data_IF_216261911614
#
_entry.id   IF_216261911614
#
_cell.length_a   1.000
_cell.length_b   1.000
_cell.length_c   1.000
_cell.angle_alpha   90.00
_cell.angle_beta   90.00
_cell.angle_gamma   90.00
#
_symmetry.space_group_name_H-M   'P 1'
#
loop_
_entity.id
_entity.type
_entity.pdbx_description
1 polymer ?
#
# COMPACT_ATOMS: atom_id res chain seq x y z
N UNK A 1 33.71 -4.62 -27.26
CA UNK A 1 35.22 -6.06 -26.80
C UNK A 1 34.61 -6.88 -27.96
N UNK A 2 35.46 -7.47 -28.71
CA UNK A 2 35.01 -8.98 -29.77
C UNK A 2 35.13 -9.98 -29.41
N UNK A 3 33.90 -10.40 -29.50
CA UNK A 3 34.33 -12.22 -29.00
C UNK A 3 35.22 -12.81 -29.68
N UNK A 4 36.29 -13.46 -28.26
CA UNK A 4 37.30 -14.28 -28.51
C UNK A 4 36.80 -15.49 -28.56
N UNK A 5 37.60 -16.64 -28.84
CA UNK A 5 37.39 -17.86 -29.40
C UNK A 5 36.69 -18.42 -28.32
N UNK A 6 36.79 -18.37 -27.39
CA UNK A 6 35.60 -18.84 -26.12
C UNK A 6 33.83 -18.70 -26.31
N UNK A 7 34.00 -17.79 -26.83
CA UNK A 7 32.68 -16.48 -26.93
C UNK A 7 32.04 -17.61 -28.43
N UNK A 8 33.29 -18.01 -29.24
CA UNK A 8 32.62 -18.84 -30.56
C UNK A 8 32.07 -20.13 -30.17
N UNK A 9 32.93 -20.70 -29.21
CA UNK A 9 32.71 -22.18 -28.57
C UNK A 9 31.34 -21.81 -27.94
N UNK A 10 31.56 -20.92 -26.66
CA UNK A 10 30.11 -20.87 -26.17
C UNK A 10 28.78 -20.82 -26.87
N UNK A 11 28.91 -19.78 -27.87
CA UNK A 11 27.99 -19.72 -28.82
C UNK A 11 27.37 -21.03 -29.33
N UNK A 12 28.49 -21.50 -30.01
CA UNK A 12 28.22 -22.33 -30.99
C UNK A 12 27.21 -23.77 -29.77
N UNK A 13 28.37 -24.01 -28.65
CA UNK A 13 27.61 -24.79 -27.69
C UNK A 13 26.06 -24.03 -27.00
N UNK A 14 25.62 -23.27 -26.95
CA UNK A 14 24.36 -22.59 -26.90
C UNK A 14 23.10 -22.94 -27.87
N UNK A 15 23.79 -22.74 -29.12
CA UNK A 15 22.73 -22.89 -30.12
C UNK A 15 22.31 -24.91 -30.50
N UNK A 16 23.25 -25.50 -30.28
CA UNK A 16 23.20 -26.77 -30.19
C UNK A 16 23.10 -27.64 -28.98
N UNK A 17 23.20 -26.94 -27.56
CA UNK A 17 22.85 -27.29 -26.76
C UNK A 17 21.44 -26.58 -25.77
N UNK A 18 20.65 -26.03 -26.93
CA UNK A 18 19.63 -25.26 -26.36
C UNK A 18 19.95 -24.57 -25.04
N UNK A 19 21.11 -24.24 -24.73
CA UNK A 19 21.12 -23.46 -23.13
C UNK A 19 20.65 -24.46 -21.97
N UNK A 20 20.85 -25.61 -21.91
CA UNK A 20 20.37 -26.56 -20.69
C UNK A 20 21.81 -26.82 -19.94
N UNK A 21 23.43 -26.29 -20.43
CA UNK A 21 24.24 -26.43 -19.70
C UNK A 21 25.13 -25.32 -19.05
N UNK A 22 24.16 -24.53 -18.22
CA UNK A 22 24.41 -23.18 -17.18
C UNK A 22 25.30 -22.70 -17.90
N UNK A 23 25.98 -22.66 -19.22
CA UNK A 23 27.34 -21.85 -19.81
C UNK A 23 26.86 -20.01 -19.99
N UNK A 24 25.26 -19.85 -20.31
CA UNK A 24 24.90 -18.58 -20.94
C UNK A 24 24.07 -18.05 -20.09
N UNK A 25 24.13 -16.87 -20.15
CA UNK A 25 23.69 -15.54 -19.40
C UNK A 25 22.99 -15.43 -20.38
N UNK A 26 21.81 -14.92 -19.79
CA UNK A 26 20.12 -13.88 -20.80
C UNK A 26 21.29 -12.83 -21.49
N UNK A 27 21.67 -11.75 -20.82
CA UNK A 27 22.64 -10.57 -20.88
C UNK A 27 23.32 -11.16 -22.33
N UNK A 28 24.12 -12.17 -22.69
CA UNK A 28 25.12 -12.34 -23.37
C UNK A 28 24.78 -12.72 -24.55
N UNK A 29 23.33 -13.65 -24.67
CA UNK A 29 22.25 -13.90 -25.53
C UNK A 29 21.45 -12.65 -26.39
N UNK A 30 21.24 -11.77 -25.39
CA UNK A 30 20.98 -10.49 -26.18
C UNK A 30 21.47 -9.73 -26.69
N UNK A 31 22.43 -9.55 -26.35
CA UNK A 31 23.74 -9.11 -27.00
C UNK A 31 24.34 -9.66 -28.34
N UNK A 32 24.50 -11.10 -28.11
CA UNK A 32 24.61 -12.06 -29.55
C UNK A 32 23.52 -11.59 -30.41
N UNK A 33 22.20 -11.63 -30.27
CA UNK A 33 21.09 -11.26 -31.01
C UNK A 33 21.30 -9.79 -31.72
N UNK A 34 21.68 -8.65 -31.07
CA UNK A 34 21.71 -7.28 -30.99
C UNK A 34 22.72 -6.82 -32.12
N UNK A 35 23.66 -7.34 -32.00
CA UNK A 35 25.07 -7.26 -32.81
C UNK A 35 25.48 -8.45 -33.95
N UNK A 36 24.02 -8.88 -34.00
CA UNK A 36 24.63 -10.65 -35.19
C UNK A 36 24.50 -10.05 -36.10
N UNK A 37 25.29 -9.91 -37.29
CA UNK A 37 24.98 -9.72 -38.68
C UNK A 37 23.69 -9.75 -39.17
N UNK A 38 23.39 -9.08 -40.64
CA UNK A 38 22.01 -9.64 -41.24
C UNK A 38 22.07 -10.88 -41.90
N UNK A 39 21.23 -11.44 -42.16
CA UNK A 39 21.01 -12.73 -42.85
C UNK A 39 22.41 -12.26 -44.05
N UNK A 40 21.54 -11.57 -45.11
CA UNK A 40 22.59 -11.29 -45.92
C UNK A 40 24.04 -11.30 -45.78
N UNK A 41 24.45 -10.54 -45.07
CA UNK A 41 25.83 -10.03 -44.74
C UNK A 41 26.52 -11.45 -44.55
N UNK A 42 26.03 -12.56 -43.41
CA UNK A 42 26.27 -13.82 -43.24
C UNK A 42 26.31 -14.70 -44.74
N UNK A 43 25.42 -14.47 -45.26
CA UNK A 43 25.18 -14.93 -46.35
C UNK A 43 26.53 -14.82 -47.27
N UNK A 44 27.21 -13.64 -47.61
CA UNK A 44 28.12 -13.21 -47.96
C UNK A 44 29.28 -13.92 -47.42
N UNK A 45 29.35 -13.85 -45.86
CA UNK A 45 30.63 -14.51 -45.75
C UNK A 45 30.79 -16.22 -45.54
N UNK A 46 29.89 -16.49 -46.10
CA UNK A 46 29.71 -17.95 -46.11
C UNK A 46 30.68 -18.80 -47.09
N UNK A 47 30.44 -17.36 -48.16
CA UNK A 47 31.48 -17.57 -49.74
C UNK A 47 32.56 -17.61 -49.46
N UNK A 48 32.81 -16.77 -48.85
CA UNK A 48 34.54 -16.19 -47.90
C UNK A 48 35.37 -18.16 -46.91
N UNK A 49 34.49 -19.12 -47.08
CA UNK A 49 34.69 -19.64 -46.57
C UNK A 49 36.58 -20.21 -46.86
N UNK A 50 36.62 -20.20 -47.97
CA UNK A 50 38.17 -21.16 -48.46
C UNK A 50 39.18 -20.16 -48.21
N UNK A 51 38.84 -19.13 -47.64
CA UNK A 51 39.88 -17.41 -46.99
C UNK A 51 39.69 -17.43 -45.62
N UNK A 52 39.27 -18.41 -45.05
CA UNK A 52 39.15 -18.32 -43.18
C UNK A 52 40.08 -18.41 -42.51
N UNK A 53 41.32 -18.88 -42.81
CA UNK A 53 42.92 -18.12 -41.80
C UNK A 53 43.49 -17.12 -42.28
N UNK A 54 42.75 -16.11 -43.51
CA UNK A 54 43.25 -15.00 -43.84
C UNK A 54 42.38 -13.61 -43.55
N UNK A 55 41.35 -13.91 -42.92
CA UNK A 55 40.23 -13.09 -41.80
C UNK A 55 40.14 -12.80 -40.95
N UNK A 56 39.87 -11.50 -40.70
CA UNK A 56 39.93 -10.77 -39.65
C UNK A 56 39.00 -11.72 -38.48
N UNK A 57 38.91 -11.86 -36.75
CA UNK A 57 38.16 -12.51 -36.08
C UNK A 57 36.52 -12.37 -36.06
N UNK A 58 36.26 -11.25 -36.44
CA UNK A 58 35.10 -10.77 -36.69
C UNK A 58 34.76 -11.82 -37.40
N UNK A 59 35.06 -11.79 -39.24
CA UNK A 59 34.45 -12.54 -40.22
C UNK A 59 34.57 -13.87 -40.41
N UNK A 60 35.84 -14.57 -39.74
CA UNK A 60 35.17 -15.86 -39.08
C UNK A 60 34.47 -16.22 -37.92
N UNK A 61 34.11 -15.11 -37.02
CA UNK A 61 32.60 -15.47 -36.30
C UNK A 61 31.77 -15.70 -36.83
N UNK A 62 31.26 -14.36 -38.24
CA UNK A 62 30.65 -14.63 -38.96
C UNK A 62 30.62 -15.68 -39.95
N UNK A 63 31.50 -16.26 -40.25
CA UNK A 63 31.48 -17.38 -41.42
C UNK A 63 30.96 -19.18 -40.60
N UNK A 64 31.21 -18.90 -39.59
CA UNK A 64 30.99 -20.02 -38.18
C UNK A 64 29.64 -19.81 -37.75
N UNK A 65 28.87 -18.51 -37.76
CA UNK A 65 27.54 -18.15 -37.45
C UNK A 65 26.79 -18.43 -38.83
N UNK A 66 27.62 -18.59 -40.10
CA UNK A 66 26.18 -18.58 -41.53
C UNK A 66 26.01 -19.59 -41.37
N UNK A 67 26.81 -20.59 -41.11
CA UNK A 67 27.08 -22.24 -41.15
C UNK A 67 25.70 -22.65 -40.08
N UNK A 68 25.34 -22.04 -39.10
CA UNK A 68 23.50 -22.58 -38.48
C UNK A 68 22.60 -21.92 -38.88
N UNK A 69 21.97 -22.87 -39.85
CA UNK A 69 20.71 -22.80 -40.42
C UNK A 69 19.74 -22.31 -39.29
N UNK A 70 18.80 -21.16 -39.85
CA UNK A 70 17.74 -20.60 -38.95
C UNK A 70 18.24 -19.76 -37.42
N UNK A 71 19.87 -19.51 -37.66
CA UNK A 71 20.40 -18.66 -36.32
C UNK A 71 19.86 -18.03 -35.40
N UNK A 72 18.81 -16.65 -36.02
CA UNK A 72 18.23 -15.81 -35.19
C UNK A 72 17.11 -16.68 -35.05
N UNK A 73 15.78 -17.44 -35.49
CA UNK A 73 15.19 -18.31 -34.94
C UNK A 73 15.35 -18.96 -33.54
N UNK A 74 16.86 -19.74 -33.70
CA UNK A 74 17.10 -20.59 -33.18
C UNK A 74 17.39 -19.72 -31.13
N UNK A 75 18.22 -18.55 -31.71
CA UNK A 75 18.85 -17.87 -30.31
C UNK A 75 17.28 -17.02 -29.84
N UNK A 76 16.10 -16.47 -30.57
CA UNK A 76 15.39 -16.09 -30.09
C UNK A 76 14.39 -17.21 -29.19
N UNK A 77 14.00 -18.26 -29.41
CA UNK A 77 13.57 -19.54 -29.06
C UNK A 77 14.44 -19.64 -27.64
N UNK A 78 15.81 -19.69 -27.62
CA UNK A 78 16.61 -20.01 -26.34
C UNK A 78 16.04 -18.54 -25.97
N UNK A 79 16.62 -17.59 -25.64
CA UNK A 79 16.21 -16.86 -24.80
C UNK A 79 15.01 -16.57 -24.95
N UNK A 80 13.94 -17.09 -25.04
CA UNK A 80 12.49 -16.95 -24.63
C UNK A 80 12.13 -17.82 -23.64
N UNK A 81 12.99 -19.37 -24.40
CA UNK A 81 13.10 -20.36 -22.91
C UNK A 81 13.79 -20.22 -21.45
N UNK A 82 14.62 -19.48 -21.88
CA UNK A 82 15.54 -18.51 -20.07
C UNK A 82 14.74 -17.45 -19.38
N UNK A 83 14.02 -17.06 -20.44
CA UNK A 83 13.58 -16.16 -19.59
C UNK A 83 11.91 -16.05 -19.25
N UNK A 84 11.47 -17.09 -19.89
CA UNK A 84 10.14 -17.23 -20.04
C UNK A 84 9.13 -17.65 -18.61
N UNK A 85 9.94 -18.17 -17.59
CA UNK A 85 9.32 -18.38 -16.07
C UNK A 85 9.63 -17.53 -15.11
N UNK A 86 10.54 -16.47 -15.79
CA UNK A 86 10.42 -15.20 -14.88
C UNK A 86 9.53 -13.97 -15.38
N UNK A 87 9.30 -14.09 -16.85
CA UNK A 87 8.53 -13.06 -17.08
C UNK A 87 7.10 -13.65 -16.55
N UNK A 88 6.09 -14.86 -16.56
CA UNK A 88 5.36 -15.67 -15.58
C UNK A 88 5.34 -15.05 -14.45
N UNK A 89 6.42 -15.55 -13.61
CA UNK A 89 6.87 -14.95 -12.33
C UNK A 89 6.27 -13.46 -11.88
N UNK A 90 6.65 -12.41 -12.88
CA UNK A 90 6.13 -10.79 -12.94
C UNK A 90 4.75 -11.01 -13.26
N UNK A 91 4.04 -11.75 -13.97
CA UNK A 91 2.89 -11.21 -14.78
C UNK A 91 1.79 -11.87 -13.78
N UNK A 92 2.09 -13.32 -13.49
CA UNK A 92 0.93 -13.73 -12.37
C UNK A 92 0.63 -13.29 -10.79
N UNK A 93 1.54 -12.56 -10.12
CA UNK A 93 1.07 -11.90 -8.80
C UNK A 93 0.01 -10.38 -8.82
N UNK A 94 0.38 -9.71 -10.08
CA UNK A 94 -0.18 -8.46 -10.87
C UNK A 94 -1.31 -9.05 -10.79
N UNK A 95 -1.87 -10.15 -11.43
CA UNK A 95 -3.32 -10.54 -12.31
C UNK A 95 -4.05 -11.06 -10.54
N UNK A 96 -3.27 -11.50 -9.65
CA UNK A 96 -3.82 -11.73 -8.27
C UNK A 96 -4.17 -11.17 -7.60
N UNK A 97 -3.00 -9.88 -7.48
CA UNK A 97 -3.47 -9.14 -6.06
C UNK A 97 -4.50 -8.11 -6.80
N UNK A 98 -4.93 -7.49 -7.58
CA UNK A 98 -5.96 -6.81 -8.93
C UNK A 98 -7.18 -7.80 -8.14
N UNK A 99 -7.27 -9.22 -8.97
CA UNK A 99 -8.24 -10.50 -8.54
C UNK A 99 -8.76 -10.83 -7.06
N UNK A 100 -7.83 -10.22 -6.33
CA UNK A 100 -8.12 -10.30 -4.75
C UNK A 100 -9.40 -8.97 -4.30
N UNK A 101 -8.14 -7.98 -5.20
CA UNK A 101 -8.95 -6.62 -4.07
C UNK A 101 -10.16 -6.44 -5.02
N UNK A 102 -10.07 -7.09 -6.20
CA UNK A 102 -11.71 -6.82 -6.08
C UNK A 102 -12.65 -7.82 -5.69
N UNK A 103 -12.55 -8.61 -5.08
CA UNK A 103 -13.52 -9.57 -4.69
C UNK A 103 -13.28 -9.60 -2.98
N UNK A 104 -12.65 -8.82 -2.43
CA UNK A 104 -12.54 -8.28 -1.25
C UNK A 104 -13.19 -6.75 -0.92
N UNK A 105 -12.91 -5.88 -1.93
CA UNK A 105 -13.51 -5.15 -1.62
C UNK A 105 -15.66 -4.79 -2.11
N UNK A 106 -15.51 -6.12 -2.64
CA UNK A 106 -17.14 -6.46 -3.24
C UNK A 106 -17.55 -7.00 -2.11
N UNK A 107 -16.75 -8.33 -1.06
CA UNK A 107 -17.19 -8.95 0.05
C UNK A 107 -17.38 -8.53 1.39
N UNK A 108 -16.41 -7.10 1.49
CA UNK A 108 -15.98 -6.46 2.51
C UNK A 108 -17.60 -5.75 3.34
N UNK A 109 -17.79 -6.35 4.09
CA UNK A 109 -18.83 -6.05 4.84
C UNK A 109 -18.34 -4.75 6.06
N UNK A 110 -17.48 -4.75 6.35
CA UNK A 110 -17.02 -3.18 6.97
C UNK A 110 -16.83 -1.97 6.03
N UNK A 111 -16.67 -2.70 4.73
CA UNK A 111 -16.60 -1.43 4.20
C UNK A 111 -18.05 -1.15 3.49
N UNK A 112 -18.70 -1.82 3.39
CA UNK A 112 -20.43 -1.16 2.77
C UNK A 112 -20.72 -0.85 3.99
N UNK A 113 -20.73 -1.16 4.97
CA UNK A 113 -21.39 -0.39 6.27
C UNK A 113 -20.87 1.19 6.42
N UNK A 114 -19.12 1.16 6.29
CA UNK A 114 -18.47 2.56 6.32
C UNK A 114 -19.30 3.26 5.23
N UNK A 115 -19.38 3.15 3.88
CA UNK A 115 -20.40 4.01 2.75
C UNK A 115 -21.74 4.09 3.20
N UNK A 116 -22.63 2.87 3.67
CA UNK A 116 -23.94 3.80 4.42
C UNK A 116 -23.67 4.74 5.45
N UNK A 117 -22.96 5.00 6.23
CA UNK A 117 -22.71 5.84 7.07
C UNK A 117 -22.75 7.03 6.40
N UNK A 118 -21.48 6.66 5.71
CA UNK A 118 -20.65 8.19 5.13
C UNK A 118 -22.02 8.53 4.50
N UNK A 119 -23.26 8.19 3.36
CA UNK A 119 -24.13 8.86 3.17
C UNK A 119 -24.97 8.81 4.24
N UNK A 120 -25.44 7.82 4.89
CA UNK A 120 -26.08 9.08 6.03
C UNK A 120 -25.74 10.45 6.55
N UNK A 121 -24.47 10.29 6.89
CA UNK A 121 -24.14 11.47 7.65
C UNK A 121 -24.08 12.63 6.66
N UNK A 122 -23.74 12.27 5.21
CA UNK A 122 -23.84 12.95 4.43
C UNK A 122 -25.16 13.87 3.53
N UNK A 123 -26.29 12.85 3.72
CA UNK A 123 -27.63 13.26 3.49
C UNK A 123 -28.42 13.83 5.26
N UNK A 124 -27.84 14.05 6.00
CA UNK A 124 -27.78 14.71 7.39
C UNK A 124 -27.47 16.13 6.97
N UNK A 125 -26.19 15.91 6.67
CA UNK A 125 -25.40 17.28 5.99
C UNK A 125 -25.97 18.42 5.07
N UNK A 126 -26.21 17.81 4.36
CA UNK A 126 -26.60 18.67 2.58
C UNK A 126 -28.25 18.61 2.98
N UNK A 127 -28.94 18.53 4.08
CA UNK A 127 -30.53 18.85 4.51
C UNK A 127 -30.56 20.14 3.50
N UNK A 128 -31.65 20.36 2.81
CA UNK A 128 -32.00 21.33 2.19
C UNK A 128 -31.20 21.89 1.15
N UNK A 129 -30.32 21.23 0.84
CA UNK A 129 -29.41 21.69 -0.57
C UNK A 129 -29.84 20.63 -1.99
N UNK A 130 -29.11 20.88 -3.16
CA UNK A 130 -29.45 19.96 -4.01
C UNK A 130 -29.01 18.81 -4.01
N UNK A 131 -28.12 18.96 -2.74
CA UNK A 131 -27.78 17.19 -2.26
C UNK A 131 -28.40 16.63 -1.48
N UNK A 132 -29.57 16.92 -0.89
CA UNK A 132 -30.00 16.20 -0.07
C UNK A 132 -30.50 15.21 -0.78
N UNK A 133 -30.89 13.70 0.40
CA UNK A 133 -31.46 13.03 -0.48
C UNK A 133 -31.00 11.81 -1.44
N UNK A 134 -29.78 11.87 -1.86
CA UNK A 134 -28.68 11.20 -2.69
C UNK A 134 -28.76 9.95 -2.22
N UNK A 135 -29.17 8.92 -3.39
CA UNK A 135 -28.90 7.75 -3.33
C UNK A 135 -28.10 6.58 -3.21
N UNK A 136 -26.65 7.68 -3.59
CA UNK A 136 -25.13 6.80 -3.62
C UNK A 136 -24.24 8.37 -3.63
N UNK A 137 -23.07 8.11 -3.63
CA UNK A 137 -22.12 9.31 -4.22
C UNK A 137 -20.57 7.90 -4.60
N UNK A 138 -20.20 8.52 -5.49
CA UNK A 138 -18.66 8.13 -6.03
C UNK A 138 -17.86 7.66 -4.99
N UNK A 139 -16.94 6.98 -5.13
CA UNK A 139 -16.08 6.25 -4.24
C UNK A 139 -14.76 7.50 -4.25
N UNK A 140 -14.54 7.81 -5.61
CA UNK A 140 -13.51 8.68 -5.33
C UNK A 140 -13.89 10.08 -3.92
N UNK A 141 -14.91 10.18 -3.42
CA UNK A 141 -15.30 11.14 -2.76
C UNK A 141 -14.83 10.71 -1.18
N UNK A 142 -14.27 9.82 -0.80
CA UNK A 142 -13.94 8.55 0.04
C UNK A 142 -12.55 10.14 0.91
N UNK A 143 -11.58 10.25 0.15
CA UNK A 143 -10.94 10.71 0.27
C UNK A 143 -11.14 12.55 0.80
N UNK A 144 -12.24 13.13 0.34
CA UNK A 144 -12.37 14.18 0.40
C UNK A 144 -13.11 14.77 1.78
N UNK A 145 -13.46 13.55 2.32
CA UNK A 145 -14.05 13.48 3.98
C UNK A 145 -12.94 13.93 4.83
N UNK A 146 -11.93 13.81 4.79
CA UNK A 146 -10.83 14.46 5.39
C UNK A 146 -10.70 16.22 5.02
N UNK A 147 -11.27 16.70 4.04
CA UNK A 147 -11.22 17.95 3.78
C UNK A 147 -12.08 18.86 4.35
N UNK A 148 -13.70 18.43 4.98
CA UNK A 148 -14.45 18.68 5.68
C UNK A 148 -14.58 18.71 6.77
N UNK A 149 -14.28 20.24 7.49
CA UNK A 149 -13.84 20.18 9.15
C UNK A 149 -15.16 21.09 9.72
N UNK A 150 -14.60 20.47 10.84
CA UNK A 150 -15.34 20.98 12.24
C UNK A 150 -15.45 23.03 12.17
N UNK A 151 -16.59 23.40 12.66
CA UNK A 151 -16.49 24.92 12.84
C UNK A 151 -15.35 25.25 13.46
N UNK A 152 -14.36 24.69 14.53
CA UNK A 152 -13.48 25.05 15.30
C UNK A 152 -12.24 24.50 14.77
N UNK A 153 -12.34 24.26 13.30
CA UNK A 153 -11.28 23.56 12.55
C UNK A 153 -10.36 22.59 12.88
N UNK A 154 -10.41 22.28 14.30
CA UNK A 154 -9.85 21.12 15.26
C UNK A 154 -10.07 19.41 15.27
N UNK A 155 -11.13 19.22 14.18
CA UNK A 155 -11.51 17.65 13.52
C UNK A 155 -12.56 17.65 12.18
N UNK A 156 -12.26 16.60 11.81
CA UNK A 156 -12.69 16.57 10.32
C UNK A 156 -14.02 15.68 10.27
N UNK A 157 -14.85 15.73 9.16
CA UNK A 157 -15.55 14.68 9.13
C UNK A 157 -14.92 13.21 9.17
N UNK A 158 -13.99 12.43 8.82
CA UNK A 158 -13.08 11.59 8.64
C UNK A 158 -13.27 11.15 9.85
N UNK A 159 -12.60 11.71 11.19
CA UNK A 159 -12.34 11.70 12.32
C UNK A 159 -13.59 11.65 13.37
N UNK A 160 -14.35 12.44 12.79
CA UNK A 160 -15.97 11.91 13.50
C UNK A 160 -16.71 11.00 13.01
N UNK A 161 -16.79 10.16 11.87
CA UNK A 161 -17.27 8.81 11.44
C UNK A 161 -15.84 8.21 12.10
N UNK A 162 -14.77 8.32 12.38
CA UNK A 162 -13.67 7.04 12.36
C UNK A 162 -14.23 6.89 14.37
N UNK A 163 -14.53 8.44 15.18
CA UNK A 163 -14.88 7.99 16.15
C UNK A 163 -16.28 7.29 16.19
N UNK A 164 -16.97 7.44 15.86
CA UNK A 164 -18.48 6.76 15.68
C UNK A 164 -18.56 5.79 15.28
N UNK A 165 -17.82 5.06 14.65
CA UNK A 165 -17.16 3.46 14.29
C UNK A 165 -16.93 2.69 15.46
N UNK A 166 -16.09 3.94 16.25
CA UNK A 166 -15.63 2.78 17.34
C UNK A 166 -16.29 3.13 18.65
N UNK A 167 -17.33 3.74 18.62
CA UNK A 167 -18.43 3.90 19.63
C UNK A 167 -19.57 2.76 19.20
N UNK A 168 -19.58 2.72 18.15
CA UNK A 168 -21.28 2.14 17.84
C UNK A 168 -21.19 1.14 16.97
N UNK A 169 -20.40 1.37 16.33
CA UNK A 169 -20.00 0.11 14.96
C UNK A 169 -18.95 -0.72 14.96
N UNK A 170 -18.32 -1.13 16.13
CA UNK A 170 -16.97 -1.97 15.96
C UNK A 170 -17.06 -2.39 14.86
N UNK A 171 -17.57 -3.46 14.15
CA UNK A 171 -17.94 -4.08 13.44
C UNK A 171 -17.08 -3.68 11.80
N UNK A 172 -16.80 -2.34 11.64
CA UNK A 172 -16.80 -1.39 10.42
C UNK A 172 -14.80 -1.31 10.55
N UNK A 173 -14.86 -1.56 11.92
CA UNK A 173 -13.46 -1.41 12.03
C UNK A 173 -12.22 -2.03 11.18
N UNK A 174 -12.80 -3.45 11.26
CA UNK A 174 -12.38 -4.46 10.45
C UNK A 174 -12.30 -4.66 8.63
N UNK A 175 -12.54 -3.53 8.15
CA UNK A 175 -12.95 -3.28 6.85
C UNK A 175 -11.27 -3.07 6.29
N UNK A 176 -10.36 -2.38 7.35
CA UNK A 176 -8.86 -1.94 6.65
C UNK A 176 -7.57 -3.32 6.64
N UNK A 177 -8.27 -4.27 7.33
CA UNK A 177 -7.66 -5.63 7.21
C UNK A 177 -8.73 -6.74 6.02
N UNK A 178 -9.94 -6.47 5.75
CA UNK A 178 -10.42 -7.22 5.01
C UNK A 178 -10.08 -6.94 3.45
N UNK A 179 -9.71 -5.76 3.24
CA UNK A 179 -8.99 -4.83 2.29
C UNK A 179 -7.51 -5.17 1.79
N UNK A 180 -6.62 -6.34 2.05
CA UNK A 180 -5.39 -6.35 1.96
C UNK A 180 -4.96 -6.51 0.55
N UNK A 181 -5.30 -6.81 -0.17
CA UNK A 181 -4.77 -6.58 -1.52
C UNK A 181 -4.88 -5.26 -2.31
N UNK A 182 -5.49 -4.62 -1.91
CA UNK A 182 -5.97 -2.74 -2.27
C UNK A 182 -4.81 -2.21 -2.79
N UNK A 183 -3.21 -2.07 -1.34
CA UNK A 183 -2.52 -1.55 -1.79
C UNK A 183 -1.52 -2.11 -2.65
N UNK A 184 -1.78 -3.45 -3.23
CA UNK A 184 -0.47 -4.21 -4.06
C UNK A 184 -1.18 -3.93 -5.43
N UNK A 185 -2.86 -4.11 -5.48
CA UNK A 185 -3.66 -3.65 -6.64
C UNK A 185 -3.32 -2.32 -7.07
N UNK A 186 -3.51 -1.03 -6.33
CA UNK A 186 -3.08 0.09 -6.91
C UNK A 186 -1.82 0.18 -7.67
N UNK A 187 -0.62 -0.47 -7.65
CA UNK A 187 0.97 -0.23 -7.93
C UNK A 187 0.66 -1.14 -9.52
N UNK A 188 -0.33 -1.92 -9.70
CA UNK A 188 -0.65 -2.68 -10.80
C UNK A 188 -0.58 -1.64 -12.56
N UNK A 189 0.04 -1.58 -12.96
CA UNK A 189 -0.41 -0.88 -14.39
C UNK A 189 -1.37 -1.70 -15.10
N UNK A 190 -2.56 -1.43 -15.47
CA UNK A 190 -3.54 -2.58 -16.12
C UNK A 190 -2.60 -2.64 -17.98
N UNK A 191 -2.16 -1.53 -18.18
CA UNK A 191 -1.54 -1.01 -19.65
C UNK A 191 -0.07 -2.12 -19.77
N UNK A 192 0.43 -2.23 -18.95
CA UNK A 192 1.96 -2.47 -19.41
C UNK A 192 1.69 -4.29 -18.92
N UNK A 193 0.10 -4.79 -17.41
CA UNK A 193 0.16 -6.15 -17.85
C UNK A 193 -0.29 -6.55 -18.97
N UNK A 194 -1.26 -5.61 -19.33
CA UNK A 194 -1.54 -6.45 -21.42
C UNK A 194 -0.31 -6.42 -22.06
N UNK A 195 0.16 -5.61 -22.20
CA UNK A 195 1.59 -5.28 -22.84
C UNK A 195 2.36 -6.67 -23.11
N UNK A 196 2.57 -6.98 -21.49
CA UNK A 196 3.52 -8.15 -21.31
C UNK A 196 2.78 -9.51 -21.94
N UNK A 197 1.50 -9.53 -21.46
CA UNK A 197 0.88 -10.96 -21.93
C UNK A 197 0.82 -11.19 -23.52
N UNK A 198 0.52 -9.57 -24.01
CA UNK A 198 0.96 -9.81 -25.80
C UNK A 198 2.03 -9.76 -25.90
N UNK A 199 3.14 -9.49 -25.54
CA UNK A 199 4.28 -9.90 -25.72
C UNK A 199 4.57 -11.48 -25.62
N UNK A 200 4.29 -11.99 -24.67
CA UNK A 200 4.23 -13.54 -24.69
C UNK A 200 3.68 -14.13 -25.54
N UNK A 201 2.43 -13.81 -25.49
CA UNK A 201 1.74 -14.24 -26.96
C UNK A 201 2.65 -14.60 -27.77
N UNK A 202 3.21 -13.13 -28.81
CA UNK A 202 3.95 -13.24 -29.73
C UNK A 202 5.16 -14.03 -29.73
N UNK A 203 5.65 -14.38 -28.68
CA UNK A 203 6.88 -15.02 -28.32
C UNK A 203 6.66 -16.34 -28.47
N UNK A 204 5.33 -17.11 -28.26
CA UNK A 204 4.89 -18.32 -28.39
C UNK A 204 4.89 -18.66 -29.40
N UNK A 205 3.12 -17.55 -30.39
CA UNK A 205 3.24 -18.15 -31.55
C UNK A 205 4.49 -17.88 -32.78
N UNK A 206 5.68 -17.44 -32.23
CA UNK A 206 6.92 -17.37 -32.81
C UNK A 206 7.47 -18.55 -33.32
N UNK A 207 7.85 -19.01 -31.52
CA UNK A 207 8.48 -20.31 -31.56
C UNK A 207 7.48 -21.61 -32.01
N UNK A 208 6.27 -21.32 -31.98
CA UNK A 208 5.74 -22.87 -32.74
C UNK A 208 5.82 -22.60 -33.87
N UNK A 209 5.55 -21.22 -34.67
CA UNK A 209 5.69 -20.93 -36.20
C UNK A 209 7.48 -21.67 -36.29
N UNK A 210 8.18 -21.03 -35.68
CA UNK A 210 9.89 -21.70 -35.93
C UNK A 210 9.53 -22.78 -36.34
N UNK A 211 9.78 -23.41 -35.09
CA UNK A 211 9.26 -25.20 -34.92
C UNK A 211 8.75 -26.12 -36.12
N UNK A 212 7.65 -25.34 -36.31
CA UNK A 212 6.94 -25.92 -37.62
C UNK A 212 7.85 -26.64 -38.67
N UNK A 213 8.43 -24.69 -39.12
CA UNK A 213 8.76 -24.39 -40.46
C UNK A 213 10.35 -24.52 -40.22
N UNK A 214 11.13 -25.27 -39.63
CA UNK A 214 12.46 -25.93 -39.38
C UNK A 214 12.78 -26.96 -39.98
N UNK A 215 13.72 -27.27 -41.07
CA UNK A 215 13.83 -27.71 -41.74
C UNK A 215 14.35 -29.24 -40.96
N UNK A 216 14.10 -30.50 -41.58
CA UNK A 216 14.84 -31.54 -41.03
C UNK A 216 16.44 -31.35 -41.30
N UNK A 217 17.07 -32.04 -40.24
CA UNK A 217 18.71 -32.15 -40.16
C UNK A 217 19.27 -33.50 -39.90
N UNK A 218 20.15 -33.70 -41.09
CA UNK A 218 20.86 -35.28 -40.70
C UNK A 218 21.82 -34.97 -39.84
N UNK A 219 22.35 -34.28 -39.29
CA UNK A 219 23.23 -33.73 -38.55
C UNK A 219 22.96 -34.32 -36.89
N UNK A 220 23.69 -35.40 -36.89
CA UNK A 220 23.68 -35.60 -35.50
C UNK A 220 23.74 -34.90 -34.06
N UNK A 221 24.70 -33.53 -34.24
CA UNK A 221 24.41 -32.99 -33.14
C UNK A 221 23.43 -31.34 -32.84
N UNK A 222 22.84 -31.25 -33.89
CA UNK A 222 21.43 -30.76 -34.17
C UNK A 222 20.78 -31.05 -33.56
N UNK A 223 20.69 -30.89 -32.47
CA UNK A 223 19.55 -30.83 -31.66
C UNK A 223 18.53 -29.99 -31.11
N UNK A 224 18.21 -29.04 -31.60
CA UNK A 224 17.31 -27.78 -31.41
C UNK A 224 15.88 -28.29 -31.93
N UNK A 225 15.42 -28.77 -32.93
CA UNK A 225 14.23 -29.39 -33.01
C UNK A 225 14.17 -30.50 -31.80
N UNK A 226 14.88 -31.54 -31.76
CA UNK A 226 14.85 -32.22 -30.62
C UNK A 226 14.79 -31.16 -29.30
N UNK A 227 15.40 -30.61 -28.47
CA UNK A 227 15.14 -29.85 -27.53
C UNK A 227 14.19 -28.79 -26.97
N UNK A 228 14.02 -28.24 -28.52
CA UNK A 228 12.95 -27.62 -28.62
C UNK A 228 11.44 -28.49 -28.74
N UNK A 229 11.36 -29.50 -29.22
CA UNK A 229 10.18 -30.28 -28.99
C UNK A 229 10.41 -31.41 -28.41
N UNK A 230 11.12 -32.09 -28.02
CA UNK A 230 11.33 -33.31 -26.70
C UNK A 230 11.83 -32.36 -25.67
N UNK A 231 13.32 -31.73 -25.66
CA UNK A 231 13.69 -31.26 -23.74
C UNK A 231 12.32 -30.71 -23.12
N UNK A 232 11.28 -31.80 -23.02
CA UNK A 232 10.15 -31.55 -22.26
C UNK A 232 9.38 -30.09 -22.74
N UNK A 233 8.52 -30.56 -23.64
CA UNK A 233 6.91 -30.02 -24.34
C UNK A 233 7.33 -28.45 -24.36
N UNK A 234 8.42 -28.12 -24.57
CA UNK A 234 8.54 -26.29 -23.90
C UNK A 234 7.30 -25.24 -24.43
N UNK A 235 7.31 -25.85 -25.86
CA UNK A 235 6.00 -25.33 -27.03
C UNK A 235 4.86 -25.56 -26.32
N UNK A 236 4.67 -27.01 -25.83
CA UNK A 236 3.38 -26.83 -25.08
C UNK A 236 2.80 -26.60 -23.52
N UNK A 237 4.28 -26.30 -22.97
CA UNK A 237 4.11 -25.73 -21.60
C UNK A 237 3.71 -24.06 -21.55
N UNK A 238 4.24 -23.77 -22.75
CA UNK A 238 4.51 -22.59 -22.52
C UNK A 238 3.12 -21.68 -23.09
N UNK A 239 2.44 -22.53 -23.99
CA UNK A 239 1.06 -22.07 -24.33
C UNK A 239 0.00 -22.54 -23.10
N UNK A 240 0.35 -23.25 -22.70
CA UNK A 240 -0.42 -24.03 -21.62
C UNK A 240 -0.41 -22.92 -20.39
N UNK A 241 0.70 -22.56 -20.03
CA UNK A 241 0.86 -21.34 -19.04
C UNK A 241 0.38 -20.10 -19.11
N UNK A 242 0.36 -19.19 -20.59
CA UNK A 242 0.09 -18.69 -21.18
C UNK A 242 -1.76 -19.12 -21.44
N UNK A 243 -2.08 -19.42 -21.17
CA UNK A 243 -3.39 -19.67 -21.72
C UNK A 243 -4.14 -19.75 -19.98
N UNK A 244 -3.75 -20.16 -19.38
CA UNK A 244 -4.08 -20.14 -17.98
C UNK A 244 -3.58 -18.17 -17.54
N UNK A 245 -2.94 -17.57 -17.86
CA UNK A 245 -2.37 -16.32 -17.54
C UNK A 245 -3.77 -15.59 -18.17
N UNK A 246 -3.80 -15.60 -19.60
CA UNK A 246 -4.93 -15.17 -19.87
C UNK A 246 -6.45 -15.15 -19.70
N UNK A 247 -6.69 -16.48 -19.09
CA UNK A 247 -7.83 -16.83 -18.42
C UNK A 247 -7.68 -16.06 -17.16
N UNK A 248 -7.19 -16.20 -16.23
CA UNK A 248 -7.02 -15.48 -15.02
C UNK A 248 -6.73 -13.88 -15.57
N UNK A 249 -6.57 -13.14 -16.50
CA UNK A 249 -6.52 -11.87 -16.58
C UNK A 249 -7.66 -11.18 -17.44
N UNK A 250 -8.47 -12.23 -18.20
CA UNK A 250 -9.51 -11.75 -18.42
C UNK A 250 -11.24 -12.03 -17.15
N UNK A 251 -10.90 -12.93 -16.16
CA UNK A 251 -11.91 -12.94 -15.38
C UNK A 251 -11.54 -11.79 -14.15
N UNK A 252 -10.14 -11.49 -14.13
CA UNK A 252 -9.63 -10.32 -13.40
C UNK A 252 -10.16 -8.98 -14.32
N UNK A 253 -10.54 -9.07 -15.22
CA UNK A 253 -10.96 -7.98 -15.79
C UNK A 253 -12.42 -7.66 -15.86
N UNK A 254 -13.08 -9.32 -15.66
CA UNK A 254 -14.77 -8.96 -15.75
C UNK A 254 -15.10 -8.80 -14.48
N UNK A 255 -14.30 -9.11 -12.77
CA UNK A 255 -14.20 -8.31 -11.34
C UNK A 255 -14.74 -7.36 -11.61
N UNK A 256 -13.91 -6.75 -11.91
CA UNK A 256 -13.12 -4.99 -12.25
C UNK A 256 -14.60 -4.57 -13.01
N UNK A 257 -14.67 -4.74 -14.04
CA UNK A 257 -16.53 -4.86 -14.35
C UNK A 257 -17.26 -4.68 -13.44
N UNK A 258 -17.50 -5.91 -12.82
CA UNK A 258 -18.47 -6.03 -12.24
C UNK A 258 -18.43 -5.06 -10.86
N UNK A 259 -17.33 -4.55 -10.71
CA UNK A 259 -17.19 -3.45 -9.47
C UNK A 259 -17.70 -2.15 -10.21
N UNK A 260 -17.75 -1.46 -11.35
CA UNK A 260 -18.41 -0.79 -12.03
C UNK A 260 -19.36 -0.39 -12.20
N UNK A 261 -20.01 -1.74 -12.15
CA UNK A 261 -21.60 -1.71 -11.98
C UNK A 261 -22.20 -1.77 -10.69
N UNK A 262 -21.49 -2.64 -9.57
CA UNK A 262 -21.57 -2.43 -8.17
C UNK A 262 -21.51 -1.22 -7.33
N UNK A 263 -20.63 -0.54 -7.91
CA UNK A 263 -20.46 1.27 -7.03
C UNK A 263 -20.56 1.86 -8.42
N UNK A 264 -21.36 1.93 -9.47
CA UNK A 264 -21.52 2.97 -10.01
C UNK A 264 -20.81 3.86 -11.42
N UNK A 265 -19.60 3.03 -11.47
CA UNK A 265 -18.51 3.95 -11.97
C UNK A 265 -18.26 3.53 -13.48
N UNK A 266 -17.71 3.76 -14.37
CA UNK A 266 -17.59 3.46 -15.82
C UNK A 266 -15.78 2.87 -15.89
N UNK A 267 -15.51 1.50 -16.06
CA UNK A 267 -14.29 0.84 -15.96
C UNK A 267 -13.89 1.28 -17.20
N UNK A 268 -13.90 2.17 -17.91
CA UNK A 268 -13.15 2.40 -18.84
C UNK A 268 -12.73 3.38 -18.75
N UNK A 269 -13.38 4.43 -18.19
CA UNK A 269 -12.71 5.53 -17.49
C UNK A 269 -12.06 5.80 -16.62
N UNK A 270 -12.19 5.16 -15.51
CA UNK A 270 -11.31 4.93 -14.21
C UNK A 270 -10.26 3.93 -14.91
N UNK A 271 -9.18 3.73 -13.99
CA UNK A 271 -8.23 2.67 -14.41
C UNK A 271 -7.74 1.84 -13.13
N UNK A 272 -7.49 0.48 -13.24
CA UNK A 272 -7.35 -0.24 -12.08
C UNK A 272 -6.72 0.12 -10.72
N UNK A 273 -5.65 1.04 -11.32
CA UNK A 273 -4.70 1.82 -10.24
C UNK A 273 -5.17 2.98 -9.70
N UNK A 274 -5.47 3.71 -10.41
CA UNK A 274 -6.57 5.11 -9.66
C UNK A 274 -7.80 4.36 -9.05
N UNK A 275 -8.66 3.21 -9.28
CA UNK A 275 -9.61 3.13 -8.61
C UNK A 275 -8.74 2.57 -7.13
N UNK A 276 -8.06 1.46 -7.07
CA UNK A 276 -7.36 0.99 -5.94
C UNK A 276 -6.32 1.80 -5.07
N UNK A 277 -5.99 2.95 -5.69
CA UNK A 277 -5.07 3.76 -5.30
C UNK A 277 -5.97 4.97 -4.37
N UNK A 278 -7.24 5.38 -4.84
CA UNK A 278 -7.98 6.13 -4.37
C UNK A 278 -8.23 5.07 -3.20
N UNK A 279 -9.20 3.74 -2.90
CA UNK A 279 -9.09 3.32 -2.13
C UNK A 279 -7.92 2.97 -0.78
N UNK A 280 -6.72 2.92 -1.77
CA UNK A 280 -5.49 2.41 -0.81
C UNK A 280 -5.75 3.75 0.40
N UNK A 281 -5.46 4.52 -0.50
CA UNK A 281 -5.30 6.44 0.33
C UNK A 281 -6.56 6.28 0.76
N UNK A 282 -7.99 6.30 0.94
CA UNK A 282 -8.73 6.44 2.00
C UNK A 282 -8.62 5.57 3.12
N UNK A 283 -8.18 4.18 2.53
CA UNK A 283 -7.98 3.05 3.97
C UNK A 283 -6.87 3.46 4.91
N UNK A 284 -5.87 4.11 4.26
CA UNK A 284 -4.28 4.90 5.09
C UNK A 284 -5.26 6.06 6.01
N UNK A 285 -5.94 7.08 5.36
CA UNK A 285 -6.76 7.95 5.63
C UNK A 285 -7.63 7.88 6.69
N UNK A 286 -8.36 6.52 7.10
CA UNK A 286 -8.98 6.04 8.06
C UNK A 286 -8.39 5.76 9.06
N UNK A 287 -7.31 4.96 8.90
CA UNK A 287 -6.44 4.37 10.17
C UNK A 287 -5.57 5.35 10.73
N UNK A 288 -5.37 6.78 9.68
CA UNK A 288 -4.71 8.18 10.50
C UNK A 288 -5.47 8.40 11.35
N UNK A 289 -6.54 9.09 10.86
CA UNK A 289 -7.67 9.58 11.92
C UNK A 289 -8.27 8.63 12.79
N UNK A 290 -8.42 7.41 13.41
CA UNK A 290 -8.35 6.39 14.00
C UNK A 290 -7.34 6.86 15.32
N UNK A 291 -6.38 6.34 14.58
CA UNK A 291 -4.58 6.54 15.58
C UNK A 291 -4.56 8.18 16.02
N UNK A 292 -5.06 9.06 15.67
CA UNK A 292 -5.27 10.41 15.83
C UNK A 292 -6.36 11.21 16.89
N UNK A 293 -7.29 10.01 16.98
CA UNK A 293 -8.64 10.33 17.69
C UNK A 293 -8.21 9.40 18.93
N UNK A 294 -7.54 8.46 18.57
CA UNK A 294 -6.62 7.66 20.04
C UNK A 294 -6.27 8.67 21.03
N UNK A 295 -4.62 9.32 20.18
CA UNK A 295 -4.18 10.01 20.76
C UNK A 295 -4.63 11.28 21.46
N UNK A 296 -5.50 12.15 21.02
CA UNK A 296 -6.52 12.81 21.39
C UNK A 296 -7.13 12.46 22.74
N UNK A 297 -7.96 11.31 22.97
CA UNK A 297 -8.61 10.97 23.42
C UNK A 297 -7.65 11.01 24.82
N UNK A 298 -6.38 9.96 24.76
CA UNK A 298 -5.82 9.88 25.83
C UNK A 298 -5.08 11.35 26.33
N UNK A 299 -4.75 12.55 25.81
CA UNK A 299 -4.39 13.92 25.84
C UNK A 299 -5.44 14.41 27.13
N UNK A 300 -6.77 14.56 26.21
CA UNK A 300 -7.68 15.32 26.79
C UNK A 300 -8.22 14.23 28.48
N UNK A 301 -7.62 13.31 28.40
CA UNK A 301 -8.08 12.70 29.85
C UNK A 301 -7.12 12.63 31.06
N UNK A 302 -5.66 12.77 30.59
CA UNK A 302 -4.33 13.43 31.14
C UNK A 302 -4.78 15.07 31.27
N UNK A 303 -5.13 15.50 30.81
CA UNK A 303 -5.49 17.40 31.13
C UNK A 303 -6.42 17.29 31.88
N UNK A 304 -7.33 16.47 31.74
CA UNK A 304 -9.04 16.43 32.67
C UNK A 304 -8.23 16.08 33.91
N UNK A 305 -7.90 14.81 34.39
CA UNK A 305 -6.87 14.15 35.01
C UNK A 305 -5.78 15.50 35.67
N UNK A 306 -5.08 16.20 35.53
CA UNK A 306 -4.05 17.03 36.10
C UNK A 306 -4.88 18.72 36.46
N UNK A 307 -5.85 18.96 35.77
CA UNK A 307 -6.79 19.61 36.33
C UNK A 307 -7.71 19.32 37.40
N UNK A 308 -8.33 18.12 37.59
CA UNK A 308 -8.75 17.63 39.09
C UNK A 308 -8.12 17.32 40.03
N UNK A 309 -6.68 17.04 39.85
CA UNK A 309 -5.62 17.06 40.83
C UNK A 309 -5.17 18.60 41.38
N UNK A 310 -5.18 19.64 40.49
CA UNK A 310 -5.08 21.02 40.76
C UNK A 310 -5.88 21.43 41.81
N UNK A 311 -7.01 21.28 41.34
CA UNK A 311 -8.37 21.90 41.70
C UNK A 311 -8.42 21.43 43.29
N UNK A 312 -8.04 20.03 42.83
CA UNK A 312 -8.52 19.36 44.89
C UNK A 312 -6.99 20.15 45.70
N UNK A 313 -5.81 20.04 44.76
CA UNK A 313 -4.85 20.18 45.94
C UNK A 313 -5.40 21.91 46.41
N UNK A 314 -5.48 22.83 45.20
CA UNK A 314 -5.99 24.14 45.83
C UNK A 314 -7.03 24.58 47.28
N UNK A 315 -7.99 23.65 47.13
CA UNK A 315 -9.13 23.29 48.09
C UNK A 315 -8.42 22.71 49.06
N UNK A 316 -7.48 22.02 49.24
CA UNK A 316 -7.04 20.86 50.18
C UNK A 316 -6.07 22.64 50.78
N UNK A 317 -5.71 23.61 50.05
CA UNK A 317 -4.55 24.61 50.61
C UNK A 317 -5.45 25.31 51.20
N UNK A 318 -6.75 25.67 50.89
CA UNK A 318 -7.48 27.01 51.08
C UNK A 318 -8.24 26.31 52.38
N UNK A 319 -8.85 24.79 52.87
CA UNK A 319 -8.90 24.17 53.76
C UNK A 319 -8.22 24.42 54.96
N UNK A 320 -6.70 23.92 54.63
CA UNK A 320 -5.49 24.19 55.87
C UNK A 320 -5.20 26.16 56.05
N UNK A 321 -5.96 26.58 55.36
CA UNK A 321 -5.48 28.42 55.79
C UNK A 321 -6.59 28.62 55.75
N UNK A 322 -7.99 28.12 56.17
CA UNK A 322 -9.06 28.45 57.10
C UNK A 322 -9.17 27.63 58.27
N UNK A 323 -8.62 26.21 58.47
CA UNK A 323 -8.21 26.36 59.20
C UNK A 323 -7.38 26.76 60.65
N UNK A 324 -6.11 27.39 59.90
CA UNK A 324 -5.16 27.57 60.14
C UNK A 324 -5.52 29.24 61.05
N UNK A 325 -6.86 30.06 59.95
CA UNK A 325 -7.50 31.36 60.33
C UNK A 325 -8.49 31.42 61.48
N UNK A 326 -8.86 29.88 61.67
CA UNK A 326 -9.74 29.81 63.13
C UNK A 326 -8.99 29.59 64.16
N UNK A 327 -8.00 28.97 64.65
CA UNK A 327 -7.26 28.69 65.26
C UNK A 327 -6.48 30.14 66.09
N UNK A 328 -6.45 31.31 64.80
CA UNK A 328 -5.86 32.48 65.21
C UNK A 328 -7.11 33.81 65.41
N UNK A 329 -7.80 33.39 64.82
CA UNK A 329 -9.20 34.39 65.52
C UNK A 329 -10.06 33.85 67.09
N UNK A 330 -10.15 32.49 67.68
CA UNK A 330 -10.01 32.55 68.82
C UNK A 330 -9.23 33.46 69.61
N UNK A 331 -7.86 33.85 69.31
CA UNK A 331 -7.24 34.80 70.15
C UNK A 331 -7.37 36.27 69.93
N UNK A 332 -8.47 36.99 69.63
CA UNK A 332 -9.45 37.96 69.18
C UNK A 332 -10.71 38.61 70.36
N UNK A 333 -11.00 37.37 70.90
CA UNK A 333 -11.44 37.58 72.16
C UNK A 333 -10.76 37.90 73.73
N UNK A 334 -10.45 39.03 73.29
CA UNK A 334 -10.14 40.20 74.79
C UNK A 334 -9.26 40.22 75.72
N UNK A 335 -8.58 38.75 75.94
CA UNK A 335 -7.88 38.05 77.49
C UNK A 335 -6.18 38.13 76.94
N UNK A 336 -5.49 38.86 77.11
CA UNK A 336 -4.36 38.21 76.99
C UNK A 336 -3.74 37.73 77.55
N UNK A 337 -4.15 37.12 78.55
CA UNK A 337 -3.13 36.20 80.02
C UNK A 337 -3.59 35.02 79.52
N UNK A 338 -4.38 34.63 78.04
CA UNK A 338 -4.50 32.93 78.20
C UNK A 338 -4.03 32.54 76.42
N UNK A 339 -3.50 33.37 76.02
CA UNK A 339 -3.26 32.65 74.55
C UNK A 339 -1.93 32.25 74.88
N UNK A 340 -0.54 32.39 75.24
CA UNK A 340 0.10 31.63 75.39
C UNK A 340 0.19 30.14 76.26
N UNK A 341 -0.84 29.89 76.88
CA UNK A 341 -1.58 28.40 77.30
C UNK A 341 -2.10 28.09 76.07
N UNK A 342 -3.40 28.31 75.53
CA UNK A 342 -3.76 27.86 74.39
C UNK A 342 -2.90 27.06 73.64
N UNK A 343 -2.01 27.88 73.25
CA UNK A 343 -0.76 28.07 72.26
C UNK A 343 0.16 26.63 72.29
N UNK A 344 0.75 26.58 73.57
CA UNK A 344 1.37 25.01 74.13
C UNK A 344 0.33 24.70 74.27
N UNK A 345 -1.04 24.21 74.87
CA UNK A 345 -1.53 23.32 74.72
C UNK A 345 -1.75 22.69 73.53
N UNK A 346 -2.02 23.54 72.20
CA UNK A 346 -2.37 23.07 70.99
C UNK A 346 -1.06 22.10 70.28
N UNK A 347 0.39 23.05 70.78
CA UNK A 347 1.21 22.21 70.73
C UNK A 347 2.04 20.92 71.36
N UNK A 348 1.49 20.94 72.79
CA UNK A 348 1.49 19.74 73.33
C UNK A 348 0.82 18.60 73.17
N UNK A 349 -0.29 19.17 72.39
CA UNK A 349 -1.80 17.91 72.32
C UNK A 349 -1.26 17.38 71.07
N UNK A 350 -0.65 18.14 70.05
CA UNK A 350 -0.07 17.51 69.31
C UNK A 350 -0.78 18.12 67.39
N UNK A 351 -2.11 18.81 68.20
CA UNK A 351 -3.62 19.41 67.74
C UNK A 351 -3.01 20.76 66.07
N UNK A 352 -1.69 21.09 66.66
CA UNK A 352 -0.90 22.09 65.83
C UNK A 352 0.51 21.62 64.55
N UNK A 353 0.29 20.40 64.31
CA UNK A 353 1.49 19.46 63.66
C UNK A 353 0.71 18.38 62.83
N UNK A 354 -1.38 18.13 63.40
CA UNK A 354 -1.77 17.18 62.81
C UNK A 354 -1.52 17.08 61.51
N UNK A 355 -1.17 17.41 60.90
CA UNK A 355 -0.56 17.98 58.96
C UNK A 355 0.54 17.38 58.36
N UNK A 356 1.72 17.13 59.04
CA UNK A 356 3.15 16.66 58.92
C UNK A 356 3.36 15.19 58.42
N UNK A 357 2.40 14.15 58.60
CA UNK A 357 2.92 13.07 58.70
C UNK A 357 2.31 12.37 57.75
N UNK A 358 1.74 12.50 56.45
CA UNK A 358 1.16 11.89 55.00
C UNK A 358 2.52 12.78 54.04
N UNK A 359 4.00 12.51 53.77
CA UNK A 359 4.49 13.10 52.95
C UNK A 359 4.33 11.48 52.12
N UNK A 360 4.12 11.73 51.13
CA UNK A 360 3.64 10.51 50.05
C UNK A 360 5.24 11.03 49.22
N UNK A 361 6.50 10.29 48.84
CA UNK A 361 7.76 11.03 47.97
C UNK A 361 7.31 11.75 46.55
N UNK A 362 8.55 12.27 46.42
CA UNK A 362 8.27 13.55 44.97
C UNK A 362 8.84 13.43 44.14
N UNK A 363 8.52 12.50 42.84
CA UNK A 363 8.69 12.42 41.66
C UNK A 363 8.89 14.11 41.14
N UNK A 364 9.96 14.49 40.46
CA UNK A 364 10.48 15.45 39.93
C UNK A 364 10.10 15.80 38.31
N UNK A 365 8.70 16.25 37.44
CA UNK A 365 9.11 16.55 36.50
C UNK A 365 8.32 18.07 36.46
N UNK A 366 9.52 18.76 36.05
CA UNK A 366 8.81 20.51 35.78
C UNK A 366 8.17 20.71 34.60
N UNK A 367 6.77 21.52 35.61
CA UNK A 367 6.10 21.58 34.21
C UNK A 367 5.91 23.26 34.09
N UNK A 368 6.35 23.31 32.54
CA UNK A 368 6.16 24.95 31.89
C UNK A 368 4.37 25.41 31.83
N UNK A 369 4.32 26.64 32.83
CA UNK A 369 3.17 27.32 32.68
C UNK A 369 2.81 28.00 31.41
N UNK A 370 1.43 27.06 30.73
CA UNK A 370 0.87 28.32 30.08
C UNK A 370 -0.63 27.98 30.15
N UNK A 371 -0.73 29.87 29.68
CA UNK A 371 -2.30 30.30 30.16
C UNK A 371 -3.55 29.11 29.84
N UNK A 372 -4.38 29.59 30.90
CA UNK A 372 -5.87 29.20 30.71
C UNK A 372 -6.61 30.11 30.00
N UNK A 373 -7.51 29.66 28.71
CA UNK A 373 -9.01 30.25 28.49
C UNK A 373 -9.82 28.96 28.69
N UNK A 374 -10.50 29.40 29.50
CA UNK A 374 -11.95 28.86 29.80
C UNK A 374 -13.04 28.45 28.51
N UNK A 375 -13.30 27.55 28.16
CA UNK A 375 -14.58 27.22 27.40
C UNK A 375 -15.34 26.08 27.97
N UNK A 376 -16.38 26.19 28.54
CA UNK A 376 -17.14 25.07 29.38
C UNK A 376 -18.52 24.82 28.00
N UNK A 377 -18.53 23.72 27.30
CA UNK A 377 -19.94 23.10 26.24
C UNK A 377 -20.11 21.48 27.63
N UNK A 378 -21.87 21.93 27.18
CA UNK A 378 -21.88 20.61 27.86
C UNK A 378 -22.03 19.69 27.07
N UNK A 379 -22.45 18.35 27.33
CA UNK A 379 -22.50 17.24 26.00
C UNK A 379 -24.00 16.91 24.98
N UNK A 380 -23.78 18.14 24.67
CA UNK A 380 -25.19 18.12 23.30
C UNK A 380 -24.88 18.85 22.35
N UNK A 381 -23.45 19.20 22.17
CA UNK A 381 -23.02 20.20 21.05
C UNK A 381 -22.08 19.71 19.73
N UNK A 382 -22.16 18.33 20.15
CA UNK A 382 -21.25 18.10 18.69
C UNK A 382 -22.31 17.37 17.23
N UNK A 383 -23.47 17.43 17.18
CA UNK A 383 -24.34 17.46 16.08
C UNK A 383 -24.27 18.81 15.29
N UNK A 384 -23.96 19.70 16.22
CA UNK A 384 -24.34 21.19 15.88
C UNK A 384 -23.47 22.06 15.22
N UNK A 385 -22.10 21.49 15.63
CA UNK A 385 -20.89 22.29 15.40
C UNK A 385 -20.21 21.65 14.08
N UNK A 386 -20.77 21.23 13.38
CA UNK A 386 -19.96 20.18 12.04
C UNK A 386 -20.96 21.01 11.00
N UNK A 387 -21.98 21.72 11.37
CA UNK A 387 -23.64 21.82 10.38
C UNK A 387 -23.29 22.91 9.65
N UNK A 388 -22.44 23.54 9.59
CA UNK A 388 -21.95 25.17 9.19
C UNK A 388 -21.34 25.65 8.42
N UNK A 389 -20.97 24.73 7.24
CA UNK A 389 -20.59 24.83 5.94
C UNK A 389 -20.86 23.69 4.83
N UNK A 390 -22.10 23.12 3.84
CA UNK A 390 -22.10 22.51 2.86
C UNK A 390 -22.96 22.85 2.44
N UNK A 391 -22.50 24.36 1.48
CA UNK A 391 -23.58 24.40 0.54
C UNK A 391 -22.77 24.04 -0.51
N UNK A 392 -22.25 23.17 -1.15
CA UNK A 392 -21.20 22.43 -2.54
C UNK A 392 -20.41 22.05 -2.07
N UNK A 393 -20.10 20.66 -2.75
CA UNK A 393 -19.27 19.66 -3.09
C UNK A 393 -20.64 17.78 -2.61
N UNK A 394 -21.50 17.80 -3.20
CA UNK A 394 -21.52 16.20 -3.97
C UNK A 394 -22.49 16.55 -5.17
#
# INVERSE_FOLDING_TARGET
MLPTERTRKTVIVSVFSCGTDGCVCTFSLQNLIKNLPEQKELSNLAELKSEYEELCESEQFGIVMSSVKMLRPRLNGILFKLTFEEQVNNIRPDIMNVTFACEEVKKSEGFSMILELVLLVGNYMNAGSRNAQTFGFNISFLCKLRDTKSTDQNTTLLHFLAEKCEEKYPEILKFPDELEHVECASKVSAQILKASLDTMERHIQRLENDIQNFPKTEDKQDKFVEKMSISFDFSKHSREQYEKLSTMHKNMQKLYESLGSYFAFDPHTVSIEDFFGELANFRNLFMDAMRENHKKREMEEKIKRAKLAKEKAEREKLERQQKKKQLIDMNKEGDEMGVMDNLMEALQSGAAFRDRRKRTPRNGKTAYTVGTESIQTPLNFSLFVILQPFAKII
#
